data_IF_254410727354
#
_entry.id   IF_254410727354
#
_cell.length_a   1.000
_cell.length_b   1.000
_cell.length_c   1.000
_cell.angle_alpha   90.00
_cell.angle_beta   90.00
_cell.angle_gamma   90.00
#
_symmetry.space_group_name_H-M   'P 1'
#
loop_
_entity.id
_entity.type
_entity.pdbx_description
1 polymer ?
#
# COMPACT_ATOMS: atom_id res chain seq x y z
N UNK A 1 9.41 4.27 -8.93
CA UNK A 1 8.80 4.19 -10.68
C UNK A 1 9.32 4.68 -11.44
N UNK A 2 9.58 4.86 -12.65
CA UNK A 2 10.89 5.62 -13.67
C UNK A 2 9.61 6.90 -14.14
N UNK A 3 10.35 7.90 -14.67
CA UNK A 3 10.06 8.75 -15.55
C UNK A 3 9.88 8.34 -16.49
N UNK A 4 8.15 8.74 -17.03
CA UNK A 4 7.98 8.02 -18.40
C UNK A 4 6.88 6.77 -18.09
N UNK A 5 7.11 6.19 -17.12
CA UNK A 5 6.24 4.55 -17.37
C UNK A 5 5.07 5.02 -17.41
N UNK A 6 4.03 4.17 -18.01
CA UNK A 6 2.73 4.13 -17.98
C UNK A 6 2.38 3.36 -16.79
N UNK A 7 1.05 3.66 -16.07
CA UNK A 7 0.57 3.52 -14.97
C UNK A 7 0.43 1.99 -15.22
N UNK A 8 -0.01 1.07 -16.17
CA UNK A 8 -0.51 -0.02 -16.22
C UNK A 8 0.48 -1.66 -16.62
N UNK A 9 1.87 -0.53 -17.01
CA UNK A 9 2.75 -1.34 -17.14
C UNK A 9 3.46 -1.31 -15.30
N UNK A 10 3.48 -0.39 -15.03
CA UNK A 10 4.08 -0.04 -13.05
C UNK A 10 3.20 -1.09 -12.19
N UNK A 11 1.92 -1.50 -12.45
CA UNK A 11 0.99 -2.11 -11.95
C UNK A 11 1.23 -3.65 -12.33
N UNK A 12 1.65 -3.84 -13.71
CA UNK A 12 1.82 -5.38 -14.48
C UNK A 12 3.04 -5.82 -13.65
N UNK A 13 4.29 -5.11 -13.41
CA UNK A 13 5.43 -5.18 -13.26
C UNK A 13 5.27 -5.55 -11.55
N UNK A 14 4.36 -4.93 -10.91
CA UNK A 14 4.47 -4.79 -9.31
C UNK A 14 3.60 -6.40 -8.80
N UNK A 15 2.18 -6.79 -9.72
CA UNK A 15 2.08 -7.46 -9.61
C UNK A 15 2.41 -9.08 -9.84
N UNK A 16 3.86 -8.80 -10.99
CA UNK A 16 4.93 -9.79 -11.25
C UNK A 16 5.24 -10.88 -9.74
N UNK A 17 5.57 -9.28 -9.60
CA UNK A 17 6.43 -9.54 -8.33
C UNK A 17 5.77 -9.85 -7.03
N UNK A 18 4.63 -9.59 -6.69
CA UNK A 18 4.10 -10.12 -5.82
C UNK A 18 3.46 -11.60 -5.80
N UNK A 19 2.96 -12.05 -7.26
CA UNK A 19 2.64 -13.70 -7.10
C UNK A 19 3.97 -14.15 -6.37
N UNK A 20 4.77 -14.06 -6.78
CA UNK A 20 5.75 -14.75 -5.75
C UNK A 20 6.41 -14.54 -4.19
N UNK A 21 6.61 -13.06 -4.05
CA UNK A 21 6.51 -12.50 -2.60
C UNK A 21 4.99 -13.24 -1.56
N UNK A 22 3.89 -12.62 -2.02
CA UNK A 22 2.98 -12.72 -1.17
C UNK A 22 2.75 -14.60 -0.51
N UNK A 23 2.68 -15.22 -1.32
CA UNK A 23 2.35 -17.05 -0.99
C UNK A 23 3.22 -17.35 0.07
N UNK A 24 4.73 -16.71 -0.07
CA UNK A 24 5.84 -17.14 0.73
C UNK A 24 5.56 -16.67 2.03
N UNK A 25 5.51 -15.58 1.68
CA UNK A 25 5.13 -14.42 3.55
C UNK A 25 3.96 -15.20 4.26
N UNK A 26 2.60 -15.36 3.81
CA UNK A 26 1.71 -16.28 3.92
C UNK A 26 2.40 -17.87 4.74
N UNK A 27 2.93 -18.84 3.91
CA UNK A 27 3.37 -19.69 3.61
C UNK A 27 4.16 -19.76 5.14
N UNK A 28 5.28 -18.47 5.65
CA UNK A 28 6.02 -18.58 7.06
C UNK A 28 5.19 -17.76 7.77
N UNK A 29 4.13 -16.91 7.53
CA UNK A 29 3.36 -16.30 8.55
C UNK A 29 2.26 -16.11 8.27
N UNK A 30 1.34 -17.25 8.58
CA UNK A 30 -0.26 -17.34 8.29
C UNK A 30 -1.04 -16.98 8.89
N UNK A 31 -0.49 -16.14 10.39
CA UNK A 31 -1.63 -15.38 11.07
C UNK A 31 -0.67 -14.10 11.06
N UNK A 32 -0.20 -13.47 9.71
CA UNK A 32 0.23 -11.92 9.52
C UNK A 32 -0.76 -11.43 9.67
N UNK A 33 -0.72 -10.04 9.79
CA UNK A 33 -1.51 -8.44 9.31
C UNK A 33 -1.03 -7.79 8.10
N UNK A 34 -0.77 -7.72 6.89
CA UNK A 34 0.09 -7.52 5.72
C UNK A 34 -0.33 -5.85 5.92
N UNK A 35 0.90 -4.98 5.63
CA UNK A 35 0.95 -3.42 5.28
C UNK A 35 1.21 -3.56 4.28
N UNK A 36 0.64 -2.95 3.39
CA UNK A 36 1.76 -2.90 1.93
C UNK A 36 1.56 -1.03 1.33
N UNK A 37 2.56 -1.28 1.41
CA UNK A 37 3.18 0.43 0.90
C UNK A 37 3.09 0.40 -0.71
N UNK A 38 3.39 -0.48 -1.49
CA UNK A 38 3.84 -0.64 -3.04
C UNK A 38 2.73 0.43 -3.43
N UNK A 39 3.14 1.10 -4.51
CA UNK A 39 2.66 1.91 -5.15
C UNK A 39 1.89 0.69 -6.46
N UNK A 40 0.77 1.45 -7.27
CA UNK A 40 -0.45 1.70 -6.69
C UNK A 40 -1.18 1.10 -5.34
N UNK A 41 -1.01 1.94 -4.08
CA UNK A 41 -1.45 1.11 -3.37
C UNK A 41 -2.90 0.61 -3.41
N UNK A 42 -4.06 0.78 -3.34
CA UNK A 42 -5.25 0.55 -3.35
C UNK A 42 -5.42 -0.82 -4.01
N UNK A 43 -4.50 -0.74 -5.63
CA UNK A 43 -4.43 -1.98 -6.27
C UNK A 43 -3.69 -3.30 -5.84
N UNK A 44 -2.92 -3.04 -5.17
CA UNK A 44 -1.50 -3.78 -4.93
C UNK A 44 -2.60 -4.24 -2.76
N UNK A 45 -2.78 -3.29 -2.28
CA UNK A 45 -3.71 -3.99 -1.62
C UNK A 45 -4.68 -4.80 -1.81
N UNK A 46 -5.22 -4.44 -2.81
CA UNK A 46 -5.99 -6.00 -3.25
C UNK A 46 -5.77 -6.93 -4.22
N UNK A 47 -4.63 -6.32 -4.51
CA UNK A 47 -4.17 -7.92 -5.33
C UNK A 47 -3.21 -8.59 -4.09
N UNK A 48 -2.63 -7.99 -2.73
CA UNK A 48 -2.24 -8.91 -1.90
C UNK A 48 -2.98 -9.68 -1.39
N UNK A 49 -4.37 -8.81 -1.46
CA UNK A 49 -5.45 -9.65 -0.35
C UNK A 49 -6.01 -10.82 -1.32
N UNK A 50 -6.18 -11.18 -2.19
CA UNK A 50 -6.57 -11.77 -3.42
C UNK A 50 -5.41 -13.20 -3.47
N UNK A 51 -3.96 -13.07 -3.48
CA UNK A 51 -3.17 -13.69 -3.22
C UNK A 51 -2.59 -14.01 -2.16
N UNK A 52 -2.89 -13.95 -1.29
CA UNK A 52 -2.45 -14.18 0.24
C UNK A 52 -3.75 -14.78 1.05
N UNK A 53 -4.88 -14.76 0.23
CA UNK A 53 -6.03 -15.76 0.63
C UNK A 53 -6.58 -15.57 2.49
N UNK A 54 -5.50 -14.40 2.50
CA UNK A 54 -6.05 -14.58 4.09
C UNK A 54 -7.50 -13.48 4.65
N UNK A 55 -7.85 -12.93 5.40
CA UNK A 55 -9.48 -12.32 5.41
C UNK A 55 -8.92 -11.00 5.24
N UNK A 56 -9.94 -9.78 4.89
CA UNK A 56 -9.95 -8.63 4.77
C UNK A 56 -9.29 -7.88 5.74
N UNK A 57 -9.47 -8.03 6.68
CA UNK A 57 -8.83 -7.45 8.35
C UNK A 57 -7.66 -7.71 8.24
N UNK A 58 -6.61 -8.19 7.90
CA UNK A 58 -5.10 -8.50 7.82
C UNK A 58 -4.81 -7.83 6.74
N UNK A 59 -5.37 -7.60 5.88
CA UNK A 59 -4.32 -7.32 4.34
C UNK A 59 -5.11 -5.68 4.24
N UNK A 60 -3.69 -4.37 4.89
CA UNK A 60 -4.30 -3.46 5.23
C UNK A 60 -3.37 -2.08 4.03
N UNK A 61 -3.81 -1.74 3.25
CA UNK A 61 -2.91 -0.41 2.50
C UNK A 61 -2.30 0.35 3.16
N UNK A 62 -1.63 1.50 3.16
CA UNK A 62 -1.16 2.64 3.45
C UNK A 62 -1.93 3.71 3.49
N UNK A 63 -2.67 3.42 2.52
CA UNK A 63 -3.93 4.40 1.61
C UNK A 63 -2.91 6.11 1.87
N UNK A 64 -4.32 6.81 2.06
CA UNK A 64 -3.58 8.37 2.05
C UNK A 64 -3.32 8.76 3.75
N UNK A 65 -2.87 7.64 4.40
CA UNK A 65 -2.47 8.36 5.79
C UNK A 65 -1.26 9.23 5.62
N UNK A 66 -0.26 9.56 4.71
CA UNK A 66 0.37 10.15 4.30
C UNK A 66 0.05 11.39 3.70
N UNK A 67 -0.63 11.37 2.96
CA UNK A 67 -1.64 12.56 2.21
C UNK A 67 -2.08 13.26 3.34
N UNK A 68 -2.88 12.55 4.44
CA UNK A 68 -3.86 13.40 5.28
C UNK A 68 -2.67 13.57 6.33
N UNK A 69 -1.69 13.16 6.92
CA UNK A 69 -0.63 14.13 7.52
C UNK A 69 -0.21 15.43 6.57
N UNK A 70 0.52 14.91 5.51
CA UNK A 70 0.73 16.25 4.96
C UNK A 70 0.01 17.29 4.78
N UNK A 71 -1.56 17.21 4.71
CA UNK A 71 -2.59 17.79 4.41
C UNK A 71 -2.49 18.76 5.66
N UNK A 72 -2.52 18.19 6.70
CA UNK A 72 -2.93 18.54 8.19
C UNK A 72 -1.45 19.68 8.36
N UNK A 73 -0.22 18.79 8.08
CA UNK A 73 0.57 19.86 8.00
C UNK A 73 0.64 21.02 7.98
N UNK A 74 0.18 21.25 6.53
CA UNK A 74 0.14 22.62 5.61
C UNK A 74 -1.06 23.72 6.11
N UNK A 75 -2.17 23.25 6.71
CA UNK A 75 -3.14 23.56 7.63
C UNK A 75 -2.20 24.08 8.78
N UNK A 76 -1.50 23.37 9.29
CA UNK A 76 -0.97 23.88 10.58
C UNK A 76 -0.31 25.35 10.77
N UNK A 77 0.60 24.94 9.30
CA UNK A 77 1.46 25.92 9.00
C UNK A 77 0.66 27.48 8.41
N UNK A 78 -0.32 27.11 8.18
CA UNK A 78 -1.20 28.19 7.51
C UNK A 78 -2.10 28.76 8.56
N UNK A 79 -2.81 27.90 9.56
CA UNK A 79 -3.44 28.97 10.75
C UNK A 79 -2.84 28.83 12.39
N UNK A 80 -0.89 28.70 12.27
CA UNK A 80 -0.37 28.88 13.58
C UNK A 80 -0.82 27.28 14.54
N UNK A 81 -1.44 26.24 14.28
CA UNK A 81 -1.35 25.56 15.11
C UNK A 81 -0.67 23.88 14.71
N UNK A 82 -0.86 23.22 15.71
CA UNK A 82 -0.39 22.11 16.34
C UNK A 82 -1.23 21.17 15.00
N UNK A 83 -0.61 20.59 14.59
CA UNK A 83 -1.34 19.20 13.83
C UNK A 83 -1.66 18.04 14.04
N UNK A 84 -1.64 18.12 15.67
CA UNK A 84 -2.37 16.80 16.21
C UNK A 84 -3.58 16.96 16.36
#
# INVERSE_FOLDING_TARGET
QQEGESRLNLVQRNVNVFKFIIPQVVKYSPDATILVVSNPVDIMTYVTWKLSGLPQNRVIGSGTNLDSARFRYLISQKLGIHPT
#
